data_IF_323208802097
#
_entry.id   IF_323208802097
#
_cell.length_a   1.000
_cell.length_b   1.000
_cell.length_c   1.000
_cell.angle_alpha   90.00
_cell.angle_beta   90.00
_cell.angle_gamma   90.00
#
_symmetry.space_group_name_H-M   'P 1'
#
loop_
_entity.id
_entity.type
_entity.pdbx_description
1 polymer ?
#
# COMPACT_ATOMS: atom_id res chain seq x y z
N UNK A 1 18.47 18.12 -11.82
CA UNK A 1 20.08 17.98 -12.70
C UNK A 1 21.05 19.01 -11.86
N UNK A 2 21.48 18.49 -11.38
CA UNK A 2 23.03 19.71 -10.60
C UNK A 2 24.61 19.86 -11.07
N UNK A 3 24.02 20.13 -13.25
CA UNK A 3 25.22 20.49 -13.62
C UNK A 3 25.91 21.59 -13.72
N UNK A 4 27.02 22.43 -13.52
CA UNK A 4 27.78 23.59 -13.83
C UNK A 4 27.17 24.18 -14.93
N UNK A 5 26.94 25.34 -15.12
CA UNK A 5 26.90 26.12 -15.74
C UNK A 5 28.07 26.25 -16.96
N UNK A 6 28.48 26.40 -18.00
CA UNK A 6 29.46 26.93 -18.68
C UNK A 6 29.82 28.21 -18.94
N UNK A 7 29.19 29.16 -18.91
CA UNK A 7 29.04 30.23 -19.13
C UNK A 7 28.00 31.02 -18.09
N UNK A 8 28.85 32.15 -16.93
CA UNK A 8 28.48 32.91 -16.09
C UNK A 8 27.88 34.05 -16.88
N UNK A 9 26.22 34.22 -16.24
CA UNK A 9 25.81 35.31 -17.14
C UNK A 9 26.38 37.27 -16.02
N UNK A 10 26.77 37.53 -17.17
CA UNK A 10 27.65 38.71 -16.51
C UNK A 10 27.18 40.16 -16.14
N UNK A 11 25.55 40.24 -16.04
CA UNK A 11 24.81 41.49 -15.96
C UNK A 11 23.99 41.20 -14.34
N UNK A 12 23.96 42.18 -13.54
CA UNK A 12 23.63 41.82 -12.75
C UNK A 12 21.88 41.43 -12.18
N UNK A 13 21.34 42.06 -13.11
CA UNK A 13 19.78 42.01 -13.44
C UNK A 13 19.51 40.19 -13.71
N UNK A 14 20.41 39.77 -14.43
CA UNK A 14 20.25 37.91 -15.24
C UNK A 14 20.90 37.10 -14.18
N UNK A 15 22.02 37.45 -13.02
CA UNK A 15 22.61 37.08 -11.99
C UNK A 15 21.49 36.79 -11.59
N UNK A 16 20.75 37.80 -10.21
CA UNK A 16 19.33 37.80 -9.75
C UNK A 16 18.40 36.85 -10.16
N UNK A 17 17.93 36.94 -11.50
CA UNK A 17 17.15 35.97 -11.98
C UNK A 17 18.06 34.79 -12.01
N UNK A 18 18.84 34.48 -12.36
CA UNK A 18 19.65 32.65 -12.53
C UNK A 18 19.52 32.28 -10.99
N UNK A 19 19.68 33.19 -9.73
CA UNK A 19 19.95 32.58 -8.44
C UNK A 19 18.65 31.99 -7.93
N UNK A 20 17.40 32.97 -8.81
CA UNK A 20 15.97 32.66 -8.29
C UNK A 20 15.62 31.29 -8.82
N UNK A 21 15.73 31.25 -10.41
CA UNK A 21 15.72 30.41 -10.95
C UNK A 21 16.55 28.82 -10.20
N UNK A 22 17.84 28.85 -9.84
CA UNK A 22 18.41 27.84 -9.04
C UNK A 22 17.75 27.57 -7.96
N UNK A 23 17.30 28.49 -7.21
CA UNK A 23 16.48 27.74 -5.84
C UNK A 23 15.25 27.91 -5.86
N UNK A 24 14.62 28.25 -7.04
CA UNK A 24 13.25 27.09 -7.01
C UNK A 24 13.58 26.12 -8.37
N UNK A 25 14.44 25.50 -8.99
CA UNK A 25 14.60 24.27 -9.52
C UNK A 25 15.42 23.19 -7.91
N UNK A 26 16.34 23.65 -6.78
CA UNK A 26 16.35 22.70 -5.82
C UNK A 26 15.21 22.78 -5.21
N UNK A 27 14.57 24.08 -4.96
CA UNK A 27 12.95 23.67 -3.47
C UNK A 27 12.13 22.27 -4.37
N UNK A 28 12.11 22.81 -5.89
CA UNK A 28 11.21 21.93 -7.00
C UNK A 28 11.79 20.26 -6.79
N UNK A 29 13.05 19.92 -6.66
CA UNK A 29 13.82 18.65 -6.84
C UNK A 29 13.78 18.25 -5.51
N UNK A 30 13.90 19.19 -4.28
CA UNK A 30 13.90 18.23 -2.95
C UNK A 30 12.56 18.13 -2.28
N UNK A 31 11.90 18.52 -3.27
CA UNK A 31 10.42 18.14 -2.70
C UNK A 31 9.72 16.92 -3.56
N UNK A 32 10.01 17.29 -4.92
CA UNK A 32 9.66 15.91 -5.65
C UNK A 32 10.88 14.90 -5.17
N UNK A 33 12.14 14.86 -4.73
CA UNK A 33 12.68 13.68 -4.13
C UNK A 33 11.90 13.18 -2.90
N UNK A 34 11.50 14.15 -1.59
CA UNK A 34 10.85 14.04 -0.58
C UNK A 34 9.77 13.19 -1.15
N UNK A 35 8.57 13.18 -2.09
CA UNK A 35 7.22 12.91 -2.21
C UNK A 35 8.05 10.88 -2.98
N UNK A 36 8.84 11.35 -4.13
CA UNK A 36 9.26 9.73 -4.50
C UNK A 36 9.99 8.73 -3.68
N UNK A 37 10.74 8.89 -2.82
CA UNK A 37 11.10 8.82 -1.14
C UNK A 37 10.13 8.28 -0.55
N UNK A 38 9.13 9.19 -0.17
CA UNK A 38 7.59 8.58 0.37
C UNK A 38 7.12 7.31 -0.17
N UNK A 39 6.90 7.20 -1.14
CA UNK A 39 5.71 6.50 -2.40
C UNK A 39 6.66 5.13 -2.65
N UNK A 40 8.10 5.32 -2.53
CA UNK A 40 9.10 3.87 -2.74
C UNK A 40 8.85 3.21 -1.19
N UNK A 41 8.87 4.20 0.09
CA UNK A 41 8.85 3.52 1.43
C UNK A 41 7.32 3.22 1.46
N UNK A 42 6.59 3.99 1.48
CA UNK A 42 5.12 3.52 1.76
C UNK A 42 4.76 3.33 0.54
N UNK A 43 4.34 2.94 -0.25
CA UNK A 43 3.39 2.92 -1.27
C UNK A 43 2.11 2.87 -0.62
N UNK A 44 1.12 4.02 -1.09
CA UNK A 44 -0.31 4.07 -1.21
C UNK A 44 -0.73 2.54 -0.71
N UNK A 45 -1.71 2.27 0.07
CA UNK A 45 -2.30 1.02 0.03
C UNK A 45 -3.40 1.34 -0.79
N UNK A 46 -4.09 0.71 -2.00
CA UNK A 46 -5.49 0.33 -2.61
C UNK A 46 -6.40 0.50 -1.48
N UNK A 47 -7.72 1.49 -1.77
CA UNK A 47 -8.65 1.07 -1.12
C UNK A 47 -9.22 0.15 -0.45
N UNK A 48 -9.52 0.00 0.59
CA UNK A 48 -9.73 -1.56 1.10
C UNK A 48 -11.11 -1.49 1.44
N UNK A 49 -11.72 -2.76 1.29
CA UNK A 49 -13.14 -2.76 1.85
C UNK A 49 -13.47 -2.16 3.16
N UNK A 50 -13.63 -0.84 3.50
CA UNK A 50 -14.11 -0.76 4.72
C UNK A 50 -15.24 -0.76 5.41
N UNK A 51 -15.89 -1.21 5.01
CA UNK A 51 -17.99 -1.27 5.35
C UNK A 51 -18.28 -2.43 5.11
N UNK A 52 -18.97 -2.54 5.44
CA UNK A 52 -19.64 -3.97 5.41
C UNK A 52 -20.68 -3.83 3.52
N UNK A 53 -21.40 -2.84 3.72
CA UNK A 53 -21.93 -2.67 2.24
C UNK A 53 -21.31 -2.49 1.32
N UNK A 54 -19.59 -2.21 1.25
CA UNK A 54 -18.75 -2.16 0.41
C UNK A 54 -18.93 -3.40 -0.12
N UNK A 55 -18.95 -4.61 1.46
CA UNK A 55 -18.30 -5.85 1.01
C UNK A 55 -19.10 -6.12 0.30
N UNK A 56 -20.22 -6.46 0.40
CA UNK A 56 -21.88 -6.94 -0.26
C UNK A 56 -21.95 -6.18 -1.66
N UNK A 57 -21.00 -4.98 -2.11
CA UNK A 57 -21.15 -4.57 -3.34
C UNK A 57 -19.83 -5.19 -4.43
N UNK A 58 -18.88 -5.21 -3.58
CA UNK A 58 -17.80 -5.94 -4.12
C UNK A 58 -17.95 -7.43 -4.64
N UNK A 59 -18.90 -7.95 -4.56
CA UNK A 59 -18.84 -9.91 -4.88
C UNK A 59 -17.93 -10.63 -4.34
N UNK A 60 -16.98 -10.10 -3.28
CA UNK A 60 -16.25 -11.19 -2.94
C UNK A 60 -16.88 -11.71 -1.37
N UNK A 61 -16.72 -13.01 -1.81
CA UNK A 61 -16.76 -14.49 -0.74
C UNK A 61 -16.81 -14.14 0.59
N UNK A 62 -17.74 -14.19 1.33
CA UNK A 62 -17.32 -13.59 2.74
C UNK A 62 -18.05 -15.41 3.41
N UNK A 63 -16.79 -15.11 4.39
CA UNK A 63 -17.20 -16.56 5.42
C UNK A 63 -17.92 -16.38 6.44
N UNK A 64 -18.41 -17.63 7.39
CA UNK A 64 -19.28 -16.82 8.15
C UNK A 64 -19.20 -17.92 9.34
N UNK A 65 -19.39 -17.57 10.41
CA UNK A 65 -19.86 -18.74 11.98
C UNK A 65 -21.18 -18.97 11.91
N UNK A 66 -21.53 -20.22 11.72
CA UNK A 66 -22.51 -20.37 12.34
C UNK A 66 -23.60 -20.38 13.72
N UNK A 67 -22.16 -19.86 14.81
CA UNK A 67 -22.64 -18.99 15.94
C UNK A 67 -23.11 -17.78 15.94
N UNK A 68 -22.58 -17.28 15.03
CA UNK A 68 -23.12 -15.79 14.46
C UNK A 68 -25.17 -16.06 14.40
N UNK A 69 -25.09 -16.97 13.66
CA UNK A 69 -26.67 -17.02 12.90
C UNK A 69 -27.78 -16.54 13.34
N UNK A 70 -27.73 -16.99 15.06
CA UNK A 70 -28.50 -16.14 16.31
C UNK A 70 -28.52 -15.36 16.13
N UNK A 71 -27.71 -14.10 15.66
CA UNK A 71 -27.52 -12.90 16.08
C UNK A 71 -27.58 -12.20 14.83
N UNK A 72 -27.56 -12.54 12.95
CA UNK A 72 -27.56 -11.93 12.10
C UNK A 72 -28.95 -12.79 11.57
N UNK A 73 -30.20 -13.38 12.27
CA UNK A 73 -31.47 -13.66 11.74
C UNK A 73 -32.06 -12.71 11.42
N UNK A 74 -32.26 -11.64 11.52
CA UNK A 74 -33.08 -10.66 10.90
C UNK A 74 -32.78 -9.25 10.15
N UNK A 75 -31.33 -9.24 10.17
CA UNK A 75 -30.81 -7.91 9.50
C UNK A 75 -30.94 -7.96 7.94
N UNK A 76 -30.27 -8.69 6.99
CA UNK A 76 -30.67 -8.50 5.74
C UNK A 76 -30.57 -9.72 5.16
N UNK A 77 -31.93 -10.10 3.90
CA UNK A 77 -31.90 -11.41 3.55
C UNK A 77 -30.51 -11.38 2.18
N UNK A 78 -29.87 -10.40 1.57
CA UNK A 78 -28.81 -10.20 0.83
C UNK A 78 -27.27 -10.88 1.06
N UNK A 79 -27.29 -11.22 2.74
CA UNK A 79 -26.43 -11.72 3.35
C UNK A 79 -26.77 -13.35 3.64
N UNK A 80 -27.49 -13.78 3.22
CA UNK A 80 -28.20 -15.25 3.49
C UNK A 80 -27.66 -16.04 1.93
N UNK A 81 -27.80 -15.42 0.87
CA UNK A 81 -27.66 -15.95 -0.58
C UNK A 81 -26.14 -16.50 -0.69
N UNK A 82 -25.25 -15.16 -0.33
CA UNK A 82 -24.22 -15.13 -0.84
C UNK A 82 -22.98 -15.89 0.19
N UNK A 83 -23.23 -16.36 1.28
CA UNK A 83 -22.29 -16.32 2.04
C UNK A 83 -21.41 -18.04 2.55
N UNK A 84 -20.53 -18.23 3.12
CA UNK A 84 -19.66 -19.11 2.95
C UNK A 84 -19.98 -19.73 4.28
N UNK A 85 -19.98 -20.70 4.68
CA UNK A 85 -20.09 -21.55 6.12
C UNK A 85 -18.36 -21.90 6.64
N UNK A 86 -18.14 -21.32 7.50
CA UNK A 86 -16.99 -21.28 8.04
C UNK A 86 -17.36 -22.50 9.67
N UNK A 87 -16.94 -23.54 9.82
CA UNK A 87 -16.73 -24.72 10.63
C UNK A 87 -15.31 -25.25 11.16
N UNK A 88 -15.11 -25.92 12.52
CA UNK A 88 -13.89 -26.23 12.23
C UNK A 88 -13.61 -27.79 11.13
N UNK A 89 -14.53 -27.70 10.65
CA UNK A 89 -13.82 -29.04 9.23
C UNK A 89 -13.65 -28.61 7.82
N UNK A 90 -13.77 -27.05 7.64
CA UNK A 90 -12.99 -26.54 6.42
C UNK A 90 -11.41 -26.54 6.94
N UNK A 91 -10.98 -27.61 5.46
CA UNK A 91 -9.63 -27.95 5.48
C UNK A 91 -9.36 -26.83 3.97
N UNK A 92 -8.34 -25.95 3.98
CA UNK A 92 -7.55 -25.28 5.05
C UNK A 92 -8.58 -24.28 5.71
N UNK A 93 -8.84 -24.43 7.28
CA UNK A 93 -9.83 -23.16 8.31
C UNK A 93 -10.00 -21.81 6.85
N UNK A 94 -10.94 -20.88 7.19
CA UNK A 94 -11.48 -20.46 6.30
C UNK A 94 -10.12 -19.09 6.48
N UNK A 95 -9.61 -18.90 8.21
CA UNK A 95 -9.28 -18.00 7.95
C UNK A 95 -7.75 -17.51 7.18
N UNK A 96 -7.18 -19.40 6.33
CA UNK A 96 -5.94 -19.36 5.97
C UNK A 96 -6.78 -18.79 4.32
N UNK A 97 -8.05 -18.70 3.88
CA UNK A 97 -8.48 -18.78 2.97
C UNK A 97 -8.71 -17.01 2.86
N UNK A 98 -9.01 -16.22 4.18
CA UNK A 98 -8.49 -14.70 3.95
C UNK A 98 -7.23 -14.55 3.57
N UNK A 99 -6.17 -14.96 4.60
CA UNK A 99 -4.56 -14.69 4.37
C UNK A 99 -3.96 -14.80 3.17
N UNK A 100 -3.99 -16.03 2.61
CA UNK A 100 -3.53 -16.64 1.34
C UNK A 100 -4.12 -16.43 0.22
N UNK A 101 -5.42 -16.30 0.30
CA UNK A 101 -6.19 -16.14 -0.91
C UNK A 101 -7.04 -14.93 -1.16
N UNK A 102 -6.74 -14.22 -2.32
CA UNK A 102 -7.23 -12.87 -2.53
C UNK A 102 -8.47 -12.96 -3.08
N UNK A 103 -9.65 -12.55 -2.78
CA UNK A 103 -10.91 -12.72 -2.65
C UNK A 103 -12.01 -13.29 -1.51
N UNK A 104 -11.13 -13.36 -0.22
CA UNK A 104 -11.89 -13.89 0.72
C UNK A 104 -12.69 -13.17 2.02
N UNK A 105 -13.50 -12.78 2.30
CA UNK A 105 -13.24 -11.94 3.64
C UNK A 105 -14.46 -12.80 4.94
N UNK A 106 -13.85 -12.53 6.29
CA UNK A 106 -14.65 -13.34 7.07
C UNK A 106 -15.16 -12.06 8.20
N UNK A 107 -16.29 -12.76 8.72
CA UNK A 107 -16.90 -11.94 10.08
C UNK A 107 -16.64 -12.65 11.06
N UNK A 108 -15.53 -12.16 12.18
CA UNK A 108 -15.28 -12.11 12.77
C UNK A 108 -15.43 -11.73 14.10
N UNK A 109 -15.12 -12.00 15.15
CA UNK A 109 -14.87 -11.05 16.70
C UNK A 109 -13.67 -9.87 16.34
N UNK A 110 -13.44 -8.87 16.51
CA UNK A 110 -12.64 -7.90 16.81
C UNK A 110 -11.37 -8.05 17.65
N UNK A 111 -12.10 -8.91 18.85
CA UNK A 111 -10.97 -9.74 19.80
C UNK A 111 -10.47 -10.75 19.41
N UNK A 112 -11.15 -11.24 19.26
CA UNK A 112 -10.54 -12.96 18.42
C UNK A 112 -9.21 -12.51 17.17
N UNK A 113 -9.70 -11.43 16.55
CA UNK A 113 -9.05 -11.43 15.49
C UNK A 113 -7.76 -10.53 15.94
N UNK A 114 -7.71 -9.83 16.65
CA UNK A 114 -6.41 -8.93 17.42
C UNK A 114 -5.73 -10.09 17.98
N UNK A 115 -5.92 -10.94 18.87
CA UNK A 115 -5.59 -11.70 19.46
C UNK A 115 -4.81 -13.03 18.64
N UNK A 116 -5.67 -13.14 17.11
CA UNK A 116 -5.03 -14.01 16.14
C UNK A 116 -4.06 -13.45 15.74
N UNK A 117 -4.16 -12.33 15.36
CA UNK A 117 -2.97 -11.36 14.45
C UNK A 117 -1.70 -10.30 15.25
N UNK A 118 -1.95 -11.24 16.69
CA UNK A 118 -1.02 -11.11 17.31
C UNK A 118 0.36 -12.22 17.43
N UNK A 119 0.69 -13.33 16.49
CA UNK A 119 1.48 -14.13 16.89
C UNK A 119 0.99 -15.32 15.22
N UNK A 120 0.26 -15.35 14.76
CA UNK A 120 -0.59 -16.09 13.18
C UNK A 120 -0.91 -14.90 12.27
N UNK A 121 -0.66 -15.67 11.53
CA UNK A 121 -0.92 -14.91 9.64
C UNK A 121 -0.17 -13.67 9.68
N UNK A 122 1.41 -13.29 10.23
CA UNK A 122 1.95 -12.54 9.81
C UNK A 122 3.20 -12.82 8.93
N UNK A 123 3.42 -11.53 8.30
CA UNK A 123 4.36 -11.86 7.13
C UNK A 123 6.00 -11.95 7.80
N UNK A 124 7.04 -12.02 6.50
CA UNK A 124 8.05 -12.44 7.49
C UNK A 124 8.55 -11.19 8.21
N UNK A 125 8.28 -9.91 7.71
CA UNK A 125 8.38 -8.76 8.64
C UNK A 125 7.68 -8.29 9.81
N UNK A 126 6.92 -9.62 10.27
CA UNK A 126 5.43 -9.65 11.66
C UNK A 126 4.39 -8.77 11.04
N UNK A 127 4.38 -8.06 10.35
CA UNK A 127 3.03 -7.00 9.74
C UNK A 127 1.96 -8.36 9.23
N UNK A 128 0.36 -8.16 10.25
CA UNK A 128 -0.55 -9.26 9.85
C UNK A 128 -0.98 -8.79 8.67
N UNK A 129 -0.97 -10.04 7.73
CA UNK A 129 -1.52 -10.63 6.54
C UNK A 129 -3.09 -9.86 6.34
N UNK A 130 -3.88 -9.99 7.77
CA UNK A 130 -5.14 -9.98 7.69
C UNK A 130 -5.56 -8.19 7.74
N UNK A 131 -6.22 -7.64 6.61
CA UNK A 131 -6.77 -6.30 6.88
C UNK A 131 -8.28 -6.43 8.07
N UNK A 132 -8.31 -5.60 8.91
CA UNK A 132 -9.57 -5.65 10.13
C UNK A 132 -10.40 -4.37 8.96
N UNK A 133 -11.63 -4.23 8.50
CA UNK A 133 -12.71 -3.57 8.32
C UNK A 133 -12.91 -2.56 9.21
N UNK A 134 -12.66 -0.85 8.84
CA UNK A 134 -12.88 0.09 10.17
C UNK A 134 -14.34 0.19 10.31
N UNK A 135 -16.07 -0.66 10.25
CA UNK A 135 -16.85 -0.73 10.25
C UNK A 135 -16.98 -1.96 11.43
N UNK A 136 -17.85 -1.69 12.66
CA UNK A 136 -17.96 -3.26 13.41
C UNK A 136 -20.06 -3.58 12.71
N UNK A 137 -19.56 -4.52 12.25
CA UNK A 137 -21.03 -4.94 11.72
C UNK A 137 -21.81 -5.21 13.00
N UNK A 138 -21.66 -5.64 14.16
CA UNK A 138 -22.79 -5.37 15.37
C UNK A 138 -21.67 -5.99 16.71
N UNK A 139 -22.24 -4.94 17.68
CA UNK A 139 -21.26 -4.93 18.99
C UNK A 139 -22.00 -6.12 19.94
N UNK A 140 -21.86 -6.63 19.99
CA UNK A 140 -22.07 -8.05 21.36
C UNK A 140 -21.38 -7.53 22.77
N UNK A 141 -21.61 -7.37 24.05
CA UNK A 141 -21.37 -7.80 25.33
C UNK A 141 -21.23 -9.69 25.69
N UNK A 142 -19.99 -9.86 25.97
CA UNK A 142 -19.74 -10.99 27.03
C UNK A 142 -20.39 -10.66 27.81
N UNK A 143 -21.24 -11.86 27.93
CA UNK A 143 -21.94 -12.15 29.36
C UNK A 143 -21.88 -13.60 30.10
N UNK A 144 -21.72 -13.57 31.54
CA UNK A 144 -21.64 -14.46 32.46
C UNK A 144 -22.97 -15.02 32.39
N UNK A 145 -23.15 -16.49 32.42
CA UNK A 145 -25.01 -17.01 32.91
C UNK A 145 -24.71 -17.52 34.40
N UNK A 146 -25.83 -17.47 35.30
CA UNK A 146 -25.73 -18.36 36.41
C UNK A 146 -27.28 -19.27 36.19
N UNK A 147 -27.13 -19.91 36.88
CA UNK A 147 -28.98 -20.46 36.72
C UNK A 147 -29.65 -19.69 37.45
N UNK A 148 -31.59 -19.67 37.01
CA UNK A 148 -32.06 -18.88 37.65
C UNK A 148 -32.19 -19.17 39.10
N UNK A 149 -32.73 -18.12 40.08
CA UNK A 149 -32.13 -18.20 41.50
C UNK A 149 -31.05 -18.50 41.98
N UNK A 150 -30.10 -18.46 41.57
CA UNK A 150 -29.37 -18.35 42.46
C UNK A 150 -28.70 -17.28 43.16
N UNK A 151 -28.57 -17.41 44.64
CA UNK A 151 -28.60 -16.44 45.30
C UNK A 151 -26.90 -15.21 45.30
N UNK A 152 -26.26 -16.25 44.74
CA UNK A 152 -24.72 -15.45 44.36
C UNK A 152 -24.89 -14.47 43.47
N UNK A 153 -25.88 -14.73 42.64
CA UNK A 153 -25.97 -13.35 41.15
C UNK A 153 -25.71 -12.01 41.87
N UNK A 154 -26.06 -11.25 42.34
CA UNK A 154 -25.86 -10.45 43.21
C UNK A 154 -24.68 -9.51 43.84
N UNK A 155 -23.74 -11.01 44.46
CA UNK A 155 -22.76 -10.92 44.84
C UNK A 155 -21.62 -10.58 43.85
N UNK A 156 -21.73 -11.59 42.81
CA UNK A 156 -21.41 -12.21 41.60
C UNK A 156 -20.91 -10.28 40.67
N UNK A 157 -22.45 -9.71 40.57
CA UNK A 157 -22.55 -8.89 39.55
C UNK A 157 -21.72 -7.62 39.98
N UNK A 158 -21.76 -7.54 41.51
CA UNK A 158 -21.13 -6.16 42.35
C UNK A 158 -19.72 -6.72 42.24
N UNK A 159 -19.16 -8.30 42.33
CA UNK A 159 -17.50 -8.01 42.13
C UNK A 159 -17.22 -7.91 41.02
N UNK A 160 -18.08 -8.55 39.69
CA UNK A 160 -17.43 -7.99 38.24
C UNK A 160 -17.39 -6.70 38.05
N UNK A 161 -18.39 -6.28 38.29
CA UNK A 161 -18.70 -4.24 38.22
C UNK A 161 -17.67 -3.84 38.76
N UNK A 162 -17.16 -4.51 40.05
CA UNK A 162 -15.88 -3.53 40.36
C UNK A 162 -14.49 -3.73 39.82
N UNK A 163 -14.48 -5.34 39.31
CA UNK A 163 -13.58 -5.56 38.34
C UNK A 163 -13.19 -4.73 37.16
N UNK A 164 -14.55 -4.27 36.45
CA UNK A 164 -14.37 -4.01 35.16
C UNK A 164 -14.33 -2.29 35.97
N UNK A 165 -14.61 -1.90 36.55
CA UNK A 165 -14.81 -0.39 37.17
C UNK A 165 -12.77 0.04 37.63
N UNK A 166 -12.51 -0.68 38.11
CA UNK A 166 -11.37 -0.85 38.11
C UNK A 166 -10.10 -0.80 37.27
N UNK A 167 -10.64 -1.14 35.66
CA UNK A 167 -9.92 -1.33 34.61
C UNK A 167 -9.27 -2.78 34.28
N UNK A 168 -9.44 -3.78 35.01
CA UNK A 168 -8.82 -4.82 35.54
C UNK A 168 -8.90 -5.82 34.30
N UNK A 169 -10.11 -5.82 33.79
CA UNK A 169 -10.09 -6.09 32.36
C UNK A 169 -9.07 -5.94 31.21
N UNK A 170 -9.11 -4.90 31.26
CA UNK A 170 -8.08 -4.05 29.95
C UNK A 170 -6.65 -4.12 30.40
N UNK A 171 -6.41 -4.18 31.54
CA UNK A 171 -4.89 -4.80 31.86
C UNK A 171 -4.61 -5.97 31.41
N UNK A 172 -5.66 -6.93 31.84
CA UNK A 172 -5.36 -8.51 31.41
C UNK A 172 -5.39 -8.89 30.63
N UNK A 173 -6.15 -7.84 29.53
CA UNK A 173 -6.35 -8.24 28.44
C UNK A 173 -4.77 -7.44 27.56
N UNK A 174 -4.73 -6.35 27.62
CA UNK A 174 -3.34 -5.49 27.25
C UNK A 174 -2.41 -6.65 27.63
N UNK A 175 -1.78 -7.02 28.72
CA UNK A 175 -0.74 -7.51 29.51
C UNK A 175 -0.45 -9.11 28.41
N UNK A 176 -1.75 -9.65 28.67
CA UNK A 176 -1.66 -10.93 27.98
C UNK A 176 -1.92 -11.05 26.31
N UNK A 177 -1.71 -9.88 25.59
CA UNK A 177 -1.62 -9.63 23.88
C UNK A 177 -0.19 -9.62 24.38
N UNK A 178 0.48 -8.76 24.96
CA UNK A 178 1.76 -8.60 25.00
C UNK A 178 2.72 -9.27 25.25
N UNK A 179 2.63 -10.08 26.22
CA UNK A 179 3.17 -11.65 26.41
C UNK A 179 3.69 -12.71 25.06
N UNK A 180 2.24 -12.66 24.54
CA UNK A 180 2.22 -13.05 23.42
C UNK A 180 2.80 -13.28 22.01
N UNK A 181 3.08 -11.23 22.01
CA UNK A 181 3.62 -10.78 20.95
C UNK A 181 5.22 -11.23 21.29
N UNK A 182 5.76 -11.44 22.57
CA UNK A 182 6.85 -11.35 22.77
C UNK A 182 6.95 -12.80 22.31
N UNK A 183 6.19 -13.95 22.67
CA UNK A 183 6.19 -15.17 22.85
C UNK A 183 6.53 -15.65 20.81
N UNK A 184 5.66 -14.98 20.29
CA UNK A 184 5.51 -15.16 18.62
C UNK A 184 6.70 -14.35 18.48
N UNK A 185 7.45 -13.53 18.55
CA UNK A 185 8.84 -12.75 17.93
C UNK A 185 9.59 -13.69 18.46
N UNK A 186 9.83 -14.13 19.88
CA UNK A 186 11.25 -15.29 20.24
C UNK A 186 10.90 -16.64 19.24
N UNK A 187 9.85 -16.80 18.57
CA UNK A 187 9.29 -18.60 18.09
C UNK A 187 10.05 -17.27 16.21
N UNK A 188 9.49 -16.85 15.90
CA UNK A 188 9.89 -16.07 14.92
C UNK A 188 11.08 -15.63 14.09
N UNK A 189 11.85 -15.07 15.27
CA UNK A 189 13.53 -14.84 15.28
C UNK A 189 14.15 -15.89 14.77
N UNK A 190 13.61 -17.04 14.75
CA UNK A 190 14.53 -18.18 13.77
C UNK A 190 14.96 -18.02 12.39
N UNK A 191 14.30 -17.11 11.66
CA UNK A 191 14.17 -16.88 10.38
C UNK A 191 14.12 -15.28 10.09
N UNK A 192 14.87 -14.35 10.32
CA UNK A 192 14.91 -13.03 9.23
C UNK A 192 16.24 -12.36 9.67
N UNK A 193 16.93 -12.93 9.16
CA UNK A 193 17.98 -11.73 8.30
C UNK A 193 16.74 -10.66 7.66
N UNK A 194 17.58 -9.47 8.22
CA UNK A 194 16.88 -7.73 7.64
C UNK A 194 16.59 -7.78 5.94
N UNK A 195 15.44 -8.18 5.50
CA UNK A 195 15.30 -8.10 3.90
C UNK A 195 14.82 -7.24 3.77
N UNK A 196 15.46 -5.84 3.67
CA UNK A 196 15.94 -5.08 2.53
C UNK A 196 14.85 -4.84 1.72
N UNK A 197 13.85 -4.39 1.16
CA UNK A 197 13.19 -4.04 0.61
C UNK A 197 13.84 -4.11 -0.91
N UNK A 198 14.04 -5.18 -1.77
CA UNK A 198 14.64 -5.17 -3.01
C UNK A 198 14.11 -4.16 -3.94
N UNK A 199 14.55 -3.14 -4.34
CA UNK A 199 14.08 -2.44 -4.83
C UNK A 199 13.90 -3.02 -6.24
N UNK A 200 12.99 -3.90 -7.02
CA UNK A 200 12.92 -4.73 -7.74
C UNK A 200 13.35 -3.38 -9.08
N UNK A 201 14.22 -3.74 -10.49
CA UNK A 201 13.91 -3.79 -11.60
C UNK A 201 12.33 -3.02 -12.02
N UNK A 202 11.42 -3.62 -11.60
CA UNK A 202 10.01 -3.70 -12.60
C UNK A 202 9.70 -2.15 -11.76
N UNK A 203 9.88 -1.56 -11.10
CA UNK A 203 9.86 -0.04 -10.45
C UNK A 203 10.85 0.89 -11.14
N UNK A 204 11.53 0.30 -11.81
CA UNK A 204 12.52 1.30 -12.63
C UNK A 204 11.84 1.09 -14.68
N UNK A 205 11.88 0.61 -14.73
CA UNK A 205 11.27 0.12 -16.26
C UNK A 205 10.08 1.16 -16.77
N UNK A 206 9.99 1.84 -15.96
CA UNK A 206 9.23 3.15 -17.24
C UNK A 206 10.63 4.54 -17.21
N UNK A 207 11.79 4.44 -15.97
CA UNK A 207 12.60 5.42 -16.66
C UNK A 207 13.87 5.02 -17.36
N UNK A 208 14.20 3.87 -17.62
CA UNK A 208 14.39 3.05 -18.58
C UNK A 208 14.00 2.98 -20.39
N UNK A 209 12.53 2.93 -20.24
CA UNK A 209 11.73 3.09 -21.50
C UNK A 209 11.71 4.56 -21.95
N UNK A 210 12.06 5.59 -20.94
CA UNK A 210 12.10 7.33 -21.21
C UNK A 210 13.35 7.59 -21.91
N UNK A 211 13.88 7.10 -20.96
CA UNK A 211 15.83 7.20 -21.46
C UNK A 211 16.14 6.58 -22.69
N UNK A 212 15.39 5.35 -23.40
CA UNK A 212 15.79 5.04 -24.41
C UNK A 212 14.93 5.23 -25.86
N UNK A 213 13.78 6.08 -25.29
CA UNK A 213 13.04 6.92 -26.40
C UNK A 213 13.56 7.96 -26.57
N UNK A 214 14.40 8.76 -25.70
CA UNK A 214 14.84 9.86 -25.71
C UNK A 214 16.33 9.62 -26.17
N UNK A 215 16.94 8.32 -26.50
CA UNK A 215 18.30 7.85 -27.63
C UNK A 215 17.32 8.01 -28.96
N UNK A 216 16.73 7.10 -28.64
CA UNK A 216 15.61 7.08 -30.27
C UNK A 216 15.71 8.68 -31.29
N UNK A 217 15.31 8.83 -30.22
CA UNK A 217 14.70 10.45 -30.80
C UNK A 217 16.07 11.42 -30.83
N UNK A 218 16.54 11.43 -30.76
CA UNK A 218 18.31 12.04 -30.60
C UNK A 218 18.88 11.82 -31.76
N UNK A 219 18.86 10.28 -32.14
CA UNK A 219 19.32 9.58 -33.24
C UNK A 219 18.51 9.67 -34.16
N UNK A 220 17.54 10.13 -34.35
CA UNK A 220 16.46 10.42 -35.54
C UNK A 220 16.72 11.98 -35.76
N UNK A 221 16.67 12.76 -34.81
CA UNK A 221 17.39 14.53 -35.30
C UNK A 221 18.86 14.07 -35.72
N UNK A 222 19.71 13.89 -35.15
CA UNK A 222 21.22 13.96 -35.72
C UNK A 222 21.17 13.39 -37.32
N UNK A 223 20.18 12.01 -37.44
CA UNK A 223 20.53 11.71 -39.00
C UNK A 223 19.86 12.50 -39.59
N UNK A 224 18.79 13.23 -39.57
CA UNK A 224 18.34 14.63 -39.85
C UNK A 224 18.40 15.46 -40.41
N UNK A 225 19.50 15.96 -39.39
CA UNK A 225 20.39 17.13 -39.61
C UNK A 225 21.34 16.64 -40.68
N UNK A 226 22.04 15.71 -40.66
CA UNK A 226 22.70 15.16 -41.20
C UNK A 226 22.36 15.32 -42.91
N UNK A 227 21.20 14.62 -43.14
CA UNK A 227 20.27 14.76 -44.27
C UNK A 227 20.71 15.94 -44.49
N UNK A 228 19.49 16.38 -44.16
CA UNK A 228 19.63 17.96 -44.32
C UNK A 228 20.74 19.17 -44.42
N UNK A 229 22.07 18.88 -43.78
CA UNK A 229 23.21 19.40 -44.10
C UNK A 229 23.90 18.84 -45.58
N UNK A 230 23.52 17.62 -45.59
CA UNK A 230 24.35 16.77 -46.83
C UNK A 230 23.16 17.61 -48.73
N UNK A 231 22.22 17.92 -48.55
CA UNK A 231 21.14 18.38 -49.13
C UNK A 231 21.52 19.62 -49.23
N UNK A 232 21.61 20.65 -48.35
CA UNK A 232 21.87 21.87 -48.46
C UNK A 232 23.54 21.93 -49.03
N UNK A 233 24.70 21.29 -49.03
CA UNK A 233 26.11 21.09 -49.37
C UNK A 233 25.52 20.75 -50.71
N UNK A 234 25.18 19.75 -50.94
CA UNK A 234 24.55 19.50 -52.70
C UNK A 234 23.93 20.90 -53.27
N UNK A 235 23.32 21.14 -53.19
CA UNK A 235 22.86 22.36 -53.55
C UNK A 235 23.12 23.41 -53.96
N UNK A 236 24.26 24.01 -53.08
CA UNK A 236 25.26 24.69 -52.89
C UNK A 236 26.32 24.58 -54.05
N UNK A 237 26.70 23.13 -53.83
CA UNK A 237 27.62 22.66 -54.91
C UNK A 237 27.26 22.84 -56.40
N UNK A 238 25.82 22.25 -56.53
CA UNK A 238 25.17 22.46 -57.97
C UNK A 238 24.47 24.12 -58.25
N UNK A 239 24.74 25.39 -57.40
CA UNK A 239 24.58 26.36 -57.78
C UNK A 239 25.86 27.08 -57.75
N UNK A 240 26.91 26.34 -57.17
CA UNK A 240 28.60 26.89 -57.58
C UNK A 240 28.72 26.39 -58.51
N UNK A 241 28.56 25.19 -59.29
CA UNK A 241 28.84 24.62 -61.22
C UNK A 241 27.59 25.18 -61.88
N UNK A 242 26.40 25.78 -61.37
CA UNK A 242 25.52 27.04 -62.28
C UNK A 242 26.67 27.93 -62.64
N UNK A 243 26.72 28.59 -61.54
CA UNK A 243 27.86 30.24 -61.42
C UNK A 243 29.08 30.08 -62.11
N UNK A 244 29.82 28.76 -62.10
CA UNK A 244 30.95 28.63 -62.88
C UNK A 244 31.06 28.96 -64.46
N UNK A 245 29.89 27.95 -64.60
CA UNK A 245 29.40 27.30 -66.29
C UNK A 245 29.45 28.67 -66.78
N UNK A 246 28.58 29.97 -66.31
CA UNK A 246 28.12 31.50 -66.87
C UNK A 246 29.16 32.31 -67.15
N UNK A 247 30.47 31.83 -66.35
CA UNK A 247 31.77 33.03 -65.94
C UNK A 247 32.84 32.34 -66.83
N UNK A 248 32.55 31.35 -68.31
CA UNK A 248 33.62 30.99 -69.17
C UNK A 248 33.01 31.28 -70.67
N UNK A 249 31.99 31.91 -70.67
CA UNK A 249 31.87 32.31 -72.09
C UNK A 249 32.19 34.10 -72.05
#
# INVERSE_FOLDING_TARGET
MGVSVSHMPRTHSLRILFIFWVAYCLAVTTVFQAFFFTFLIKPGLEHQINSFEEMLTSRVNFGYSPLMDAIVSDSEPLVREERVVCNHNNTPPCLDWVAYHDNFSILLSTIYMEYTLTSLYLDENGKPLICQAGDTFYSTNYVTYMNKGNPLLEQFNRILQNIVEAGFNTLLTKRHMELQKIQAAVQGRKITGEEYYSLSLDHLQGAFLIHLCGIILSLLVFVLENICRKFTLFQKIHGLRHFCYNFSH
#
